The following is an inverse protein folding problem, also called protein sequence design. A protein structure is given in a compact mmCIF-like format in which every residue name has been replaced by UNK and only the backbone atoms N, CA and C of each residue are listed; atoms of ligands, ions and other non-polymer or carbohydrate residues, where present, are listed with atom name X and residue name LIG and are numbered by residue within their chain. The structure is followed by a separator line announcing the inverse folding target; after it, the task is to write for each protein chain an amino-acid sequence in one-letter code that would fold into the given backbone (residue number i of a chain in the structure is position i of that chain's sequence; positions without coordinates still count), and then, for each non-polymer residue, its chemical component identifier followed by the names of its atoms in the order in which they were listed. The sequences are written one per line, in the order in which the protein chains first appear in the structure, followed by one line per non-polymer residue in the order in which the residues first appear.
data_IF_247163829277
#
_entry.id   IF_247163829277
#
_cell.length_a   1.000
_cell.length_b   1.000
_cell.length_c   1.000
_cell.angle_alpha   90.00
_cell.angle_beta   90.00
_cell.angle_gamma   90.00
#
_symmetry.space_group_name_H-M   'P 1'
#
loop_
_entity.id
_entity.type
_entity.pdbx_description
1 polymer ?
#
# COMPACT_ATOMS: atom_id res chain seq x y z
N UNK A 1 -5.99 -11.72 13.24
CA UNK A 1 -5.88 -10.16 12.90
C UNK A 1 -6.88 -10.63 11.63
N UNK A 2 -8.04 -9.48 11.51
CA UNK A 2 -8.63 -9.82 9.82
C UNK A 2 -8.37 -8.29 9.28
N UNK A 3 -8.12 -8.21 8.26
CA UNK A 3 -8.07 -6.65 7.44
C UNK A 3 -9.22 -5.91 7.46
N UNK A 4 -9.17 -4.68 7.46
CA UNK A 4 -10.40 -4.11 7.93
C UNK A 4 -10.80 -3.47 6.26
N UNK A 5 -11.85 -2.63 5.39
CA UNK A 5 -12.39 -2.12 4.84
C UNK A 5 -11.05 -0.88 4.16
N UNK A 6 -10.62 -0.31 5.59
CA UNK A 6 -9.31 0.66 5.12
C UNK A 6 -7.96 0.20 4.83
N UNK A 7 -7.93 -0.92 5.05
CA UNK A 7 -7.30 -1.93 4.67
C UNK A 7 -7.10 -2.06 3.34
N UNK A 8 -8.23 -2.65 2.76
CA UNK A 8 -8.39 -2.88 1.43
C UNK A 8 -8.71 -1.99 0.58
N UNK A 9 -9.19 -0.63 0.87
CA UNK A 9 -9.26 1.08 0.19
C UNK A 9 -7.46 0.83 0.35
N UNK A 10 -6.87 1.32 1.19
CA UNK A 10 -5.28 1.75 0.72
C UNK A 10 -4.81 0.26 -0.05
N UNK A 11 -4.92 -0.70 -0.27
CA UNK A 11 -4.47 -1.63 -1.03
C UNK A 11 -4.96 -1.40 -2.50
N UNK A 12 -6.29 -1.01 -2.37
CA UNK A 12 -6.56 -0.81 -4.06
C UNK A 12 -5.68 0.53 -4.45
N UNK A 13 -5.72 1.52 -3.71
CA UNK A 13 -4.83 2.73 -3.85
C UNK A 13 -4.08 2.52 -3.89
N UNK A 14 -2.61 1.86 -3.65
CA UNK A 14 -1.61 1.52 -4.30
C UNK A 14 -1.26 0.91 -5.08
N UNK A 15 -2.23 0.08 -6.04
CA UNK A 15 -2.29 -0.93 -6.70
C UNK A 15 -0.90 -1.40 -7.96
N UNK A 16 -0.78 0.25 -8.32
CA UNK A 16 0.43 -0.20 -9.59
C UNK A 16 1.89 0.67 -8.54
N UNK A 17 1.83 0.85 -7.52
CA UNK A 17 3.16 1.41 -6.62
C UNK A 17 2.64 2.79 -6.36
N UNK A 18 2.32 3.36 -4.86
CA UNK A 18 2.11 4.60 -4.19
C UNK A 18 3.20 5.23 -3.27
N UNK A 19 3.65 6.27 -3.69
CA UNK A 19 4.48 6.96 -2.59
C UNK A 19 3.80 7.18 -0.98
N UNK A 20 4.07 6.83 0.20
CA UNK A 20 3.39 7.16 0.78
C UNK A 20 3.87 8.17 2.13
N UNK A 21 2.70 9.41 2.05
CA UNK A 21 3.61 10.65 2.98
C UNK A 21 2.91 10.66 4.33
N UNK A 22 1.64 9.61 4.26
CA UNK A 22 0.82 9.94 5.85
C UNK A 22 1.30 8.96 6.19
N UNK A 23 1.35 9.33 7.57
CA UNK A 23 1.61 8.42 8.71
C UNK A 23 0.36 7.30 9.09
N UNK A 24 -1.19 7.80 8.38
CA UNK A 24 -1.90 7.20 8.88
C UNK A 24 -2.16 5.72 7.72
N UNK A 25 -1.47 6.00 6.46
CA UNK A 25 -1.46 5.19 5.01
C UNK A 25 -0.14 3.96 5.37
N UNK A 26 0.77 4.76 6.11
CA UNK A 26 1.89 3.96 6.80
C UNK A 26 2.17 2.92 7.28
N UNK A 27 1.17 3.14 8.16
CA UNK A 27 0.50 2.51 9.19
C UNK A 27 -0.12 1.18 8.82
N UNK A 28 -1.20 1.80 7.97
CA UNK A 28 -2.41 0.92 7.36
C UNK A 28 -1.71 0.03 6.63
N UNK A 29 -0.36 -0.14 5.72
CA UNK A 29 0.36 -1.15 4.95
C UNK A 29 0.89 -1.46 5.93
N UNK A 30 1.83 -1.10 7.08
CA UNK A 30 2.32 -1.78 8.02
C UNK A 30 1.74 -3.21 8.31
N UNK A 31 0.28 -2.62 8.55
CA UNK A 31 -0.61 -3.75 9.38
C UNK A 31 -1.31 -4.76 7.83
N UNK A 32 -0.96 -4.36 6.75
CA UNK A 32 -1.47 -5.26 5.77
C UNK A 32 0.13 -6.28 5.40
N UNK A 33 1.27 -6.03 5.87
CA UNK A 33 2.73 -6.20 5.42
C UNK A 33 2.64 -7.36 7.23
N UNK A 34 2.53 -7.11 8.11
CA UNK A 34 2.16 -7.95 9.16
C UNK A 34 0.95 -8.84 9.08
N UNK A 35 0.19 -8.92 8.22
CA UNK A 35 -1.40 -9.64 7.91
C UNK A 35 -0.29 -10.73 7.34
N UNK A 36 -0.25 -10.53 5.85
CA UNK A 36 0.78 -11.11 5.32
C UNK A 36 1.76 -10.39 4.38
N UNK A 37 3.05 -11.02 4.44
CA UNK A 37 4.13 -9.70 3.53
C UNK A 37 3.95 -9.94 1.92
N UNK A 38 3.44 -11.18 1.46
CA UNK A 38 3.17 -11.42 0.18
C UNK A 38 2.11 -10.76 -0.27
N UNK A 39 1.20 -9.78 0.25
CA UNK A 39 0.05 -9.38 -0.52
C UNK A 39 1.24 -7.60 -0.71
N UNK A 40 2.02 -6.86 -0.09
CA UNK A 40 1.97 -5.92 -0.43
C UNK A 40 3.86 -5.86 -0.70
N UNK A 41 3.97 -5.33 -1.12
CA UNK A 41 5.48 -4.69 -1.29
C UNK A 41 6.11 -3.61 -0.87
N UNK A 42 7.14 -2.98 0.08
CA UNK A 42 7.55 -1.70 0.55
C UNK A 42 8.66 -1.62 0.15
N UNK A 43 9.04 -0.37 -0.27
CA UNK A 43 10.33 0.25 -1.17
C UNK A 43 10.58 1.06 0.03
N UNK A 44 12.07 1.13 0.14
CA UNK A 44 12.61 2.40 0.96
C UNK A 44 12.39 3.86 0.32
N UNK A 45 12.52 4.61 0.75
CA UNK A 45 12.38 5.96 0.07
C UNK A 45 14.16 6.14 -1.16
N UNK A 46 15.31 5.65 -0.38
CA UNK A 46 16.15 5.35 -1.29
C UNK A 46 15.75 4.61 -2.63
N UNK A 47 15.35 3.55 -2.66
CA UNK A 47 14.86 2.94 -3.89
C UNK A 47 14.26 3.70 -4.61
N UNK A 48 13.02 4.38 -3.86
CA UNK A 48 12.34 5.06 -4.20
C UNK A 48 12.83 6.44 -5.29
N UNK A 49 13.73 7.14 -4.74
CA UNK A 49 14.49 8.19 -5.12
C UNK A 49 14.72 7.77 -6.92
N UNK A 50 15.35 6.69 -6.89
CA UNK A 50 15.43 6.22 -8.04
C UNK A 50 14.95 5.75 -9.30
N UNK A 51 13.67 6.10 -8.64
CA UNK A 51 12.45 5.87 -9.48
C UNK A 51 11.80 6.62 -9.93
N UNK A 52 11.68 8.09 -8.79
CA UNK A 52 11.38 8.95 -8.52
C UNK A 52 11.80 10.14 -8.55
N UNK A 53 12.45 10.79 -9.51
CA UNK A 53 13.33 11.74 -9.22
C UNK A 53 12.86 12.93 -8.47
N UNK A 54 11.50 13.33 -7.84
CA UNK A 54 10.74 13.91 -6.98
C UNK A 54 11.20 14.03 -5.77
N UNK A 55 11.26 12.64 -5.44
CA UNK A 55 11.41 12.59 -3.88
C UNK A 55 13.19 12.77 -3.94
N UNK A 56 14.30 12.59 -4.71
CA UNK A 56 15.58 13.07 -4.81
C UNK A 56 15.50 14.64 -4.46
N UNK A 57 14.74 15.24 -4.90
CA UNK A 57 15.01 16.68 -4.65
C UNK A 57 14.32 17.24 -3.55
N UNK A 58 13.99 16.10 -2.33
CA UNK A 58 13.75 16.33 -1.17
C UNK A 58 14.63 16.29 -0.20
N UNK A 59 15.35 18.00 0.14
CA UNK A 59 16.26 17.94 1.02
C UNK A 59 15.53 18.10 1.89
N UNK A 60 16.30 17.33 3.61
CA UNK A 60 15.30 17.05 4.61
C UNK A 60 14.82 17.87 5.46
N UNK A 61 14.58 19.04 5.14
CA UNK A 61 13.58 20.10 5.79
C UNK A 61 12.34 20.27 4.91
N UNK A 62 12.07 19.13 3.81
CA UNK A 62 10.56 19.10 3.13
C UNK A 62 10.35 17.45 3.83
N UNK A 63 8.68 17.37 3.53
CA UNK A 63 8.22 15.85 4.41
C UNK A 63 8.69 14.94 3.89
N UNK A 64 9.59 14.12 4.12
CA UNK A 64 10.38 12.76 3.20
C UNK A 64 8.84 11.70 3.00
N UNK A 65 8.90 11.32 2.22
CA UNK A 65 7.79 10.20 2.08
C UNK A 65 8.37 9.19 2.94
N UNK A 66 7.51 8.07 3.86
CA UNK A 66 7.57 7.35 4.50
C UNK A 66 8.52 6.19 3.89
N UNK A 67 7.54 5.72 2.81
CA UNK A 67 8.13 4.57 2.05
C UNK A 67 6.95 4.32 0.67
N UNK A 68 7.59 3.83 -0.19
CA UNK A 68 6.92 3.17 -1.45
C UNK A 68 6.25 2.37 -1.01
N UNK A 69 5.06 1.77 -1.81
CA UNK A 69 4.38 0.10 -1.53
C UNK A 69 3.49 0.25 -2.47
N UNK A 70 3.56 -1.11 -3.18
CA UNK A 70 2.86 -1.71 -4.56
C UNK A 70 2.26 -2.75 -4.26
N UNK A 71 1.07 -3.13 -4.36
CA UNK A 71 0.37 -4.36 -4.74
C UNK A 71 1.37 -5.33 -5.44
N UNK A 72 1.25 -6.98 -4.57
CA UNK A 72 1.49 -7.91 -5.47
C UNK A 72 0.77 -8.65 -6.23
N UNK A 73 0.80 -9.73 -7.00
CA UNK A 73 -0.26 -10.73 -7.13
C UNK A 73 -1.13 -11.03 -6.81
N UNK A 74 -0.54 -11.39 -5.20
CA UNK A 74 -1.63 -12.37 -3.96
C UNK A 74 -2.03 -11.00 -3.18
N UNK A 75 -1.54 -9.99 -3.13
CA UNK A 75 -2.77 -8.65 -2.72
C UNK A 75 -3.45 -8.62 -3.96
N UNK A 76 -3.90 -8.49 -5.25
CA UNK A 76 -4.74 -8.63 -6.10
C UNK A 76 -6.02 -9.34 -6.20
N UNK A 77 -5.37 -10.51 -5.79
CA UNK A 77 -5.85 -12.44 -5.67
C UNK A 77 -6.96 -11.78 -4.98
N UNK A 78 -6.26 -11.41 -3.47
CA UNK A 78 -6.91 -11.13 -1.93
C UNK A 78 -7.99 -10.21 -2.25
N UNK A 79 -7.77 -9.16 -2.50
CA UNK A 79 -8.40 -8.04 -2.75
C UNK A 79 -10.09 -8.22 -4.08
N UNK A 80 -9.26 -9.01 -5.12
CA UNK A 80 -10.85 -10.09 -5.90
C UNK A 80 -12.07 -10.78 -5.08
N UNK A 81 -10.97 -11.90 -3.76
CA UNK A 81 -11.95 -12.22 -3.20
C UNK A 81 -12.91 -11.51 -2.32
N UNK A 82 -11.93 -10.73 -1.42
CA UNK A 82 -12.98 -10.03 -0.26
C UNK A 82 -13.99 -9.30 -1.24
N UNK A 83 -13.93 -8.59 -2.83
CA UNK A 83 -14.46 -8.04 -3.15
C UNK A 83 -15.86 -8.53 -3.71
N UNK A 84 -15.87 -9.80 -3.87
CA UNK A 84 -16.56 -10.82 -4.56
C UNK A 84 -17.53 -11.15 -3.04
N UNK A 85 -17.01 -11.38 -2.28
CA UNK A 85 -17.15 -11.50 -0.74
C UNK A 85 -18.50 -10.28 -0.48
N UNK A 86 -18.37 -8.99 -0.96
CA UNK A 86 -19.35 -8.42 -0.98
C UNK A 86 -20.34 -7.89 -2.04
N UNK A 87 -20.58 -8.84 -3.10
CA UNK A 87 -21.09 -8.63 -3.79
C UNK A 87 -22.33 -10.42 -4.24
N UNK A 88 -22.40 -10.89 -3.09
CA UNK A 88 -23.31 -11.34 -2.90
C UNK A 88 -24.46 -11.58 -2.36
N UNK A 89 -25.24 -10.58 -2.35
CA UNK A 89 -26.23 -9.96 -1.46
C UNK A 89 -27.16 -9.54 -2.34
N UNK A 90 -27.66 -10.08 -3.54
CA UNK A 90 -29.12 -9.04 -4.53
C UNK A 90 -29.33 -10.39 -4.58
N UNK A 91 -30.87 -10.92 -4.62
CA UNK A 91 -31.72 -11.76 -5.34
C UNK A 91 -31.76 -11.97 -6.03
#
# INVERSE_FOLDING_TARGET
MKLTDRHLEIMRRIGSGATIWGYMEARLLREVQSFDPSFIKIITGDELEKHDPSVAQLTGVDQLPYFGAFLTSDGFAYLERNSKEGSESIE
#
